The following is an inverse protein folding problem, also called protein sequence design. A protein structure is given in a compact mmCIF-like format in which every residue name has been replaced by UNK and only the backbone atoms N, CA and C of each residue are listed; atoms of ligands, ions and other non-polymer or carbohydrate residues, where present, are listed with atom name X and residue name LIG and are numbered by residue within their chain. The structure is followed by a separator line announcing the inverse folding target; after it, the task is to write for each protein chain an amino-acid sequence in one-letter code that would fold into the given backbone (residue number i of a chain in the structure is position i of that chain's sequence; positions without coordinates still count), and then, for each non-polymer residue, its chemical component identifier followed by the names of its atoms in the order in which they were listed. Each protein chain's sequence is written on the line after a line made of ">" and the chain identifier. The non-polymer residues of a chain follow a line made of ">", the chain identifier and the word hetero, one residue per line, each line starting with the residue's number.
data_IF_841047866377
#
_entry.id   IF_841047866377
#
_cell.length_a   1.000
_cell.length_b   1.000
_cell.length_c   1.000
_cell.angle_alpha   90.00
_cell.angle_beta   90.00
_cell.angle_gamma   90.00
#
_symmetry.space_group_name_H-M   'P 1'
#
loop_
_entity.id
_entity.type
_entity.pdbx_description
1 polymer ?
#
# COMPACT_ATOMS: atom_id res chain seq x y z
N UNK A 1 -25.16 1.55 -8.59
CA UNK A 1 -23.61 0.73 -7.80
C UNK A 1 -24.33 0.92 -6.19
N UNK A 2 -24.61 0.18 -5.57
CA UNK A 2 -25.11 0.14 -4.21
C UNK A 2 -24.03 0.23 -3.30
N UNK A 3 -24.19 2.38 -2.50
CA UNK A 3 -23.22 2.69 -1.80
C UNK A 3 -22.97 2.14 -0.55
N UNK A 4 -23.81 1.01 -0.10
CA UNK A 4 -23.95 0.94 1.34
C UNK A 4 -23.17 -0.75 1.59
N UNK A 5 -22.80 -1.54 0.24
CA UNK A 5 -22.03 -2.43 0.42
C UNK A 5 -20.76 -2.23 0.26
N UNK A 6 -20.22 -1.09 -0.43
CA UNK A 6 -18.51 -0.46 -0.79
C UNK A 6 -18.77 0.31 0.59
N UNK A 7 -19.27 0.47 1.58
CA UNK A 7 -19.12 0.85 2.83
C UNK A 7 -18.89 0.18 4.05
N UNK A 8 -19.75 -0.56 3.53
CA UNK A 8 -19.63 -1.61 5.34
C UNK A 8 -18.20 -3.10 4.76
N UNK A 9 -17.87 -2.76 3.82
CA UNK A 9 -16.35 -3.67 3.01
C UNK A 9 -15.35 -2.68 3.91
N UNK A 10 -15.81 -1.51 3.77
CA UNK A 10 -14.41 -0.47 4.51
C UNK A 10 -14.19 -0.32 5.52
N UNK A 11 -15.43 -0.51 6.31
CA UNK A 11 -15.86 -0.43 8.07
C UNK A 11 -14.68 -1.12 9.04
N UNK A 12 -14.28 -1.72 8.36
CA UNK A 12 -13.41 -2.84 9.26
C UNK A 12 -11.73 -2.07 9.50
N UNK A 13 -11.31 -1.04 8.45
CA UNK A 13 -10.39 -0.39 8.02
C UNK A 13 -10.13 1.14 9.26
N UNK A 14 -9.92 0.87 10.67
CA UNK A 14 -9.66 1.70 10.93
C UNK A 14 -7.85 1.57 10.95
N UNK A 15 -7.20 2.98 11.38
CA UNK A 15 -5.80 3.38 11.33
C UNK A 15 -4.72 2.33 12.01
N UNK A 16 -5.60 1.69 13.17
CA UNK A 16 -4.98 0.75 13.94
C UNK A 16 -4.78 -0.46 13.51
N UNK A 17 -5.82 -1.04 12.59
CA UNK A 17 -6.05 -2.11 12.09
C UNK A 17 -5.57 -2.52 10.84
N UNK A 18 -5.17 -1.49 10.50
CA UNK A 18 -4.04 -0.86 8.97
C UNK A 18 -2.76 -1.60 9.46
N UNK A 19 -2.10 -0.80 10.76
CA UNK A 19 -0.79 -1.34 11.19
C UNK A 19 -0.78 -2.81 11.39
N UNK A 20 -1.72 -3.49 11.99
CA UNK A 20 -1.28 -4.87 12.14
C UNK A 20 -1.53 -5.74 10.62
N UNK A 21 -2.40 -5.04 10.05
CA UNK A 21 -2.53 -5.58 8.44
C UNK A 21 -1.12 -5.81 7.84
N UNK A 22 -0.61 -4.80 7.99
CA UNK A 22 1.03 -4.49 7.04
C UNK A 22 2.02 -5.45 8.00
N UNK A 23 1.47 -5.53 9.08
CA UNK A 23 2.65 -6.80 9.52
C UNK A 23 2.28 -7.83 9.19
N UNK A 24 1.29 -8.53 9.26
CA UNK A 24 0.87 -9.71 8.73
C UNK A 24 1.10 -10.19 7.00
N UNK A 25 0.80 -8.88 6.21
CA UNK A 25 0.82 -9.04 4.76
C UNK A 25 1.69 -8.77 4.40
N UNK A 26 2.69 -8.16 5.17
CA UNK A 26 4.14 -7.90 4.53
C UNK A 26 5.26 -9.26 5.19
N UNK A 27 5.26 -9.49 6.55
CA UNK A 27 5.51 -10.47 7.56
C UNK A 27 5.21 -12.06 6.51
N UNK A 28 3.74 -12.23 6.69
CA UNK A 28 3.43 -13.60 6.80
C UNK A 28 2.83 -13.84 5.02
N UNK A 29 2.22 -13.43 4.59
CA UNK A 29 1.59 -13.16 3.45
C UNK A 29 2.44 -13.75 2.07
N UNK A 30 3.01 -12.26 2.14
CA UNK A 30 4.53 -11.73 1.05
C UNK A 30 4.75 -13.43 1.08
N UNK A 31 5.32 -13.54 2.29
CA UNK A 31 6.53 -14.81 2.64
C UNK A 31 5.86 -16.06 2.14
N UNK A 32 5.06 -16.37 2.74
CA UNK A 32 4.24 -17.69 3.02
C UNK A 32 3.73 -18.11 1.98
N UNK A 33 2.77 -16.89 1.58
CA UNK A 33 1.89 -17.41 1.00
C UNK A 33 1.99 -17.31 -0.99
N UNK A 34 2.50 -16.11 -1.10
CA UNK A 34 2.60 -15.83 -2.54
C UNK A 34 4.07 -16.12 -2.68
N UNK A 35 4.94 -16.68 -1.54
CA UNK A 35 6.35 -16.65 -1.74
C UNK A 35 6.92 -15.96 -2.21
N UNK A 36 7.02 -14.79 -2.23
CA UNK A 36 7.24 -13.38 -2.53
C UNK A 36 7.60 -12.36 -1.71
N UNK A 37 8.71 -12.67 -0.62
CA UNK A 37 9.33 -12.03 -0.05
C UNK A 37 9.37 -10.24 0.10
N UNK A 38 8.62 -9.77 0.96
CA UNK A 38 8.84 -8.15 0.63
C UNK A 38 9.40 -7.51 0.70
N UNK A 39 11.09 -8.11 1.25
CA UNK A 39 12.17 -7.26 0.33
C UNK A 39 12.38 -7.89 -0.98
N UNK A 40 12.20 -8.42 -1.36
CA UNK A 40 11.82 -8.64 -3.46
C UNK A 40 11.25 -7.32 -3.68
N UNK A 41 10.02 -7.32 -3.03
CA UNK A 41 8.90 -6.50 -3.76
C UNK A 41 10.07 -5.08 -3.59
N UNK A 42 10.41 -4.59 -2.12
CA UNK A 42 10.83 -3.53 -2.21
C UNK A 42 11.83 -3.18 -3.26
N UNK A 43 12.59 -4.12 -2.94
CA UNK A 43 13.90 -3.94 -4.14
C UNK A 43 13.67 -3.49 -5.79
N UNK A 44 12.35 -4.19 -6.02
CA UNK A 44 11.74 -3.77 -7.84
C UNK A 44 11.18 -2.63 -7.14
N UNK A 45 10.27 -2.59 -6.65
CA UNK A 45 9.79 -1.17 -6.11
C UNK A 45 10.68 0.17 -6.32
N UNK A 46 11.85 -0.26 -5.34
CA UNK A 46 12.82 1.17 -5.71
C UNK A 46 13.67 1.39 -6.97
N UNK A 47 13.81 0.15 -7.77
CA UNK A 47 14.65 0.14 -9.28
C UNK A 47 13.45 0.80 -10.08
N UNK A 48 12.45 0.22 -10.33
CA UNK A 48 11.20 0.69 -11.06
C UNK A 48 10.35 1.80 -10.71
N UNK A 49 10.11 2.19 -9.72
CA UNK A 49 9.53 3.34 -9.60
C UNK A 49 10.26 4.66 -10.93
N UNK A 50 9.46 5.30 -11.31
CA UNK A 50 9.62 6.68 -12.53
C UNK A 50 10.06 7.93 -11.83
N UNK A 51 10.66 8.91 -12.11
CA UNK A 51 10.64 9.88 -11.54
C UNK A 51 8.51 10.28 -11.78
N UNK A 52 7.85 10.10 -12.33
CA UNK A 52 6.30 10.26 -12.24
C UNK A 52 5.27 9.23 -11.86
N UNK A 53 5.54 8.70 -10.66
CA UNK A 53 4.65 7.47 -10.29
C UNK A 53 3.56 7.76 -10.04
N UNK A 54 2.63 7.09 -10.41
CA UNK A 54 0.76 6.38 -9.77
C UNK A 54 1.07 5.25 -9.07
N UNK A 55 0.43 5.23 -7.45
CA UNK A 55 0.64 4.33 -6.86
C UNK A 55 -0.76 4.08 -6.19
N UNK A 56 -1.53 2.31 -7.32
CA UNK A 56 -2.85 2.16 -7.26
C UNK A 56 -3.43 1.25 -5.46
N UNK A 57 -4.18 1.78 -5.08
CA UNK A 57 -4.10 0.78 -3.90
C UNK A 57 -2.92 0.96 -3.10
N UNK A 58 -3.10 2.37 -2.61
CA UNK A 58 -1.81 2.69 -1.58
C UNK A 58 -1.77 1.89 -0.46
N UNK A 59 -3.14 1.51 0.53
CA UNK A 59 -3.15 1.16 1.78
C UNK A 59 -2.67 2.04 2.70
N UNK A 60 -1.32 1.78 3.36
CA UNK A 60 -0.75 2.27 4.50
C UNK A 60 0.37 3.29 3.87
N UNK A 61 0.74 2.91 3.08
CA UNK A 61 1.25 3.62 1.98
C UNK A 61 3.47 3.20 2.21
N UNK A 62 3.52 1.70 2.75
CA UNK A 62 4.78 1.34 3.16
C UNK A 62 5.62 1.06 2.15
N UNK A 63 5.48 1.22 0.99
CA UNK A 63 6.78 1.26 -0.05
C UNK A 63 6.71 2.67 -0.28
N UNK A 64 6.39 3.36 -0.51
CA UNK A 64 6.02 5.00 -0.33
C UNK A 64 7.21 5.51 0.38
N UNK A 65 7.03 4.99 1.59
CA UNK A 65 7.25 5.41 3.13
C UNK A 65 8.66 4.87 2.98
N UNK A 66 9.12 3.99 2.95
CA UNK A 66 10.13 3.20 3.09
C UNK A 66 11.17 3.14 1.82
N UNK A 67 10.88 3.19 0.79
CA UNK A 67 11.65 2.17 -0.57
C UNK A 67 11.67 3.59 -1.73
N UNK A 68 10.96 4.89 -1.67
CA UNK A 68 10.84 5.81 -2.71
C UNK A 68 12.18 6.74 -2.62
N UNK A 69 12.85 5.74 -4.03
CA UNK A 69 13.94 7.48 -4.33
C UNK A 69 13.58 8.21 -4.48
N UNK A 70 14.50 9.30 -3.77
CA UNK A 70 14.62 11.07 -3.45
C UNK A 70 14.53 11.53 -5.38
N UNK A 71 14.91 10.59 -6.17
CA UNK A 71 15.11 10.55 -7.80
C UNK A 71 13.16 11.08 -8.43
N UNK A 72 12.51 10.53 -7.56
CA UNK A 72 11.12 10.62 -7.84
C UNK A 72 10.55 12.34 -7.65
N UNK A 73 10.08 12.59 -8.97
CA UNK A 73 9.64 14.15 -8.98
C UNK A 73 7.91 14.54 -8.37
N UNK A 74 7.63 13.27 -9.09
CA UNK A 74 6.05 13.45 -8.85
C UNK A 74 5.15 11.90 -8.37
N UNK A 75 4.36 12.18 -7.47
CA UNK A 75 3.48 11.28 -6.98
C UNK A 75 2.09 11.16 -7.07
N UNK A 76 1.28 10.67 -7.48
CA UNK A 76 -0.18 10.38 -7.71
C UNK A 76 -0.50 8.91 -6.44
N UNK A 77 -1.54 9.73 -5.75
CA UNK A 77 -1.85 8.50 -5.14
C UNK A 77 -3.48 7.89 -5.63
N UNK A 78 -4.05 6.57 -5.91
CA UNK A 78 -5.04 6.18 -6.19
C UNK A 78 -5.43 5.49 -4.74
N UNK A 79 -6.31 5.34 -4.44
CA UNK A 79 -7.13 4.25 -3.19
C UNK A 79 -8.32 4.62 -3.33
N UNK A 80 -9.30 3.28 -3.48
CA UNK A 80 -10.68 3.87 -2.79
C UNK A 80 -11.06 4.18 -1.62
N UNK A 81 -10.60 4.35 -0.45
CA UNK A 81 -10.43 4.42 0.80
C UNK A 81 -9.59 5.47 1.02
N UNK A 82 -10.81 6.39 1.38
CA UNK A 82 -10.17 7.76 2.11
C UNK A 82 -9.00 8.12 3.06
N UNK A 83 -9.05 6.65 4.34
CA UNK A 83 -8.06 6.63 5.42
C UNK A 83 -6.86 6.10 4.96
N UNK A 84 -7.19 5.10 3.71
CA UNK A 84 -5.57 5.17 2.89
C UNK A 84 -4.85 6.16 2.46
N UNK A 85 -5.26 6.90 1.75
CA UNK A 85 -5.20 8.20 0.92
C UNK A 85 -4.67 9.09 2.64
N UNK A 86 -5.77 9.41 3.42
CA UNK A 86 -5.06 10.37 4.91
C UNK A 86 -3.99 10.00 5.62
N UNK A 87 -3.86 8.79 5.54
CA UNK A 87 -2.30 8.14 6.13
C UNK A 87 -1.41 7.40 5.26
N UNK A 88 -1.46 7.88 3.93
CA UNK A 88 -0.36 7.23 3.26
C UNK A 88 0.72 8.88 3.22
#
# INVERSE_FOLDING_TARGET
>A
MNKESTVAGQAVYSKKVLSIYDFWVLGVSNNYFWKCPTRFISEQFSMLVSSNHLDVGVGSGYYLKNYLPQSTKRIALLDLNQNSLDTT
#
